data_IF_957622934057
#
_entry.id   IF_957622934057
#
_cell.length_a   1.000
_cell.length_b   1.000
_cell.length_c   1.000
_cell.angle_alpha   90.00
_cell.angle_beta   90.00
_cell.angle_gamma   90.00
#
_symmetry.space_group_name_H-M   'P 1'
#
loop_
_entity.id
_entity.type
_entity.pdbx_description
1 polymer ?
#
# COMPACT_ATOMS: atom_id res chain seq x y z
N UNK A 1 20.33 -16.08 -26.99
CA UNK A 1 21.11 -15.95 -25.72
C UNK A 1 21.74 -14.62 -25.76
N UNK A 2 20.59 -13.91 -24.47
CA UNK A 2 21.32 -12.87 -23.72
C UNK A 2 20.99 -11.65 -24.83
N UNK A 3 20.36 -10.90 -24.75
CA UNK A 3 19.81 -9.56 -25.10
C UNK A 3 19.74 -8.72 -23.69
N UNK A 4 20.94 -9.04 -23.28
CA UNK A 4 20.52 -7.40 -21.51
C UNK A 4 21.43 -6.44 -22.23
N UNK A 5 20.06 -5.37 -22.62
CA UNK A 5 20.58 -4.04 -22.87
C UNK A 5 20.67 -3.80 -21.23
N UNK A 6 21.67 -3.00 -20.71
CA UNK A 6 22.47 -2.07 -19.67
C UNK A 6 20.95 -1.48 -18.81
N UNK A 7 20.04 -1.14 -19.71
CA UNK A 7 19.09 -0.23 -19.16
C UNK A 7 17.86 -1.18 -17.72
N UNK A 8 18.10 -2.31 -18.03
CA UNK A 8 17.34 -3.36 -17.72
C UNK A 8 17.68 -3.69 -16.56
N UNK A 9 19.03 -3.74 -16.45
CA UNK A 9 19.90 -3.92 -15.00
C UNK A 9 19.65 -2.35 -14.19
N UNK A 10 20.14 -1.12 -14.95
CA UNK A 10 19.62 -0.42 -13.72
C UNK A 10 18.41 -0.03 -13.31
N UNK A 11 17.37 -0.41 -14.16
CA UNK A 11 15.85 -0.13 -14.07
C UNK A 11 15.30 -1.25 -12.73
N UNK A 12 15.99 -2.57 -12.92
CA UNK A 12 15.78 -3.29 -12.02
C UNK A 12 16.12 -3.26 -10.56
N UNK A 13 17.95 -3.09 -10.20
CA UNK A 13 18.92 -2.57 -9.31
C UNK A 13 17.93 -1.02 -8.35
N UNK A 14 17.18 -0.44 -9.21
CA UNK A 14 16.34 0.76 -8.61
C UNK A 14 15.12 0.54 -8.29
N UNK A 15 14.59 -0.40 -8.93
CA UNK A 15 13.09 -0.41 -8.61
C UNK A 15 13.52 -1.55 -7.28
N UNK A 16 14.24 -2.81 -7.21
CA UNK A 16 14.72 -3.17 -6.13
C UNK A 16 15.10 -2.46 -4.84
N UNK A 17 15.63 -1.70 -4.77
CA UNK A 17 16.31 -0.30 -4.07
C UNK A 17 14.98 0.14 -3.44
N UNK A 18 14.13 0.87 -4.13
CA UNK A 18 12.71 0.80 -3.86
C UNK A 18 11.62 0.25 -3.03
N UNK A 19 12.14 -1.39 -3.20
CA UNK A 19 11.18 -1.82 -2.75
C UNK A 19 11.59 -2.35 -1.09
N UNK A 20 12.94 -2.22 -0.96
CA UNK A 20 13.58 -2.51 0.25
C UNK A 20 13.49 -1.05 1.06
N UNK A 21 13.33 0.07 0.77
CA UNK A 21 13.27 1.67 1.01
C UNK A 21 11.74 1.33 1.63
N UNK A 22 10.60 0.57 0.98
CA UNK A 22 9.20 0.38 1.62
C UNK A 22 9.02 -0.15 2.73
N UNK A 23 10.04 -1.79 1.79
CA UNK A 23 9.62 -2.44 3.42
C UNK A 23 10.17 -2.04 4.16
N UNK A 24 11.29 -1.22 4.41
CA UNK A 24 11.90 -0.53 5.79
C UNK A 24 10.78 0.44 6.33
N UNK A 25 9.97 1.24 5.55
CA UNK A 25 8.72 2.06 6.21
C UNK A 25 7.84 1.27 6.68
N UNK A 26 7.40 0.22 6.22
CA UNK A 26 6.26 -0.69 6.56
C UNK A 26 6.46 -1.26 7.77
N UNK A 27 7.73 -1.56 7.96
CA UNK A 27 8.33 -2.04 8.93
C UNK A 27 8.04 -1.57 10.31
N UNK A 28 8.93 -0.33 10.07
CA UNK A 28 8.01 0.97 11.62
C UNK A 28 7.07 1.23 11.56
N UNK A 29 6.12 1.18 10.68
CA UNK A 29 4.71 1.57 10.73
C UNK A 29 3.63 0.49 11.46
N UNK A 30 4.73 -1.17 11.84
CA UNK A 30 4.08 -2.36 12.21
C UNK A 30 3.59 -1.96 13.52
N UNK A 31 2.01 -2.12 13.93
CA UNK A 31 1.26 -2.38 14.74
C UNK A 31 0.42 -0.89 15.02
N UNK A 32 0.73 0.45 14.32
CA UNK A 32 0.40 1.68 13.91
C UNK A 32 -1.01 1.55 13.21
N UNK A 33 -2.17 2.69 13.91
CA UNK A 33 -2.68 2.47 12.67
C UNK A 33 -2.17 3.35 11.62
N UNK A 34 -2.62 3.04 10.33
CA UNK A 34 -2.37 3.65 9.25
C UNK A 34 -3.40 4.04 8.13
N UNK A 35 -3.73 4.89 7.11
CA UNK A 35 -3.94 5.47 5.95
C UNK A 35 -3.64 4.95 5.06
N UNK A 36 -4.65 4.25 4.31
CA UNK A 36 -4.39 3.14 2.81
C UNK A 36 -5.03 4.27 1.88
N UNK A 37 -4.79 4.82 0.83
CA UNK A 37 -5.74 4.74 -0.40
C UNK A 37 -4.84 4.01 -1.59
N UNK A 38 -6.07 3.67 -2.23
CA UNK A 38 -6.05 2.50 -2.92
C UNK A 38 -6.59 3.07 -4.65
N UNK A 39 -6.38 2.79 -5.65
CA UNK A 39 -6.44 3.23 -6.96
C UNK A 39 -7.32 3.57 -7.47
N UNK A 40 -8.44 3.01 -6.87
CA UNK A 40 -9.68 3.53 -7.19
C UNK A 40 -10.43 4.58 -5.96
N UNK A 41 -9.62 5.10 -5.42
CA UNK A 41 -10.23 6.15 -4.59
C UNK A 41 -10.65 5.80 -3.07
N UNK A 42 -10.52 4.56 -2.42
CA UNK A 42 -10.87 4.07 -1.30
C UNK A 42 -10.07 4.91 -0.27
N UNK A 43 -10.54 5.41 0.54
CA UNK A 43 -9.70 5.50 1.77
C UNK A 43 -9.80 4.19 2.90
N UNK A 44 -9.16 3.18 3.48
CA UNK A 44 -8.90 2.58 4.40
C UNK A 44 -8.36 2.52 5.35
N UNK A 45 -8.61 2.88 6.48
CA UNK A 45 -7.97 3.07 7.84
C UNK A 45 -7.95 1.76 8.35
N UNK A 46 -6.89 1.34 9.36
CA UNK A 46 -6.81 -0.11 10.08
C UNK A 46 -5.50 0.11 10.43
N UNK A 47 -5.19 -0.82 11.62
CA UNK A 47 -4.07 -1.29 12.36
C UNK A 47 -2.93 -2.16 10.91
N UNK A 48 -1.90 -1.95 10.81
CA UNK A 48 -0.99 -2.58 10.02
C UNK A 48 -0.63 -3.79 11.03
N UNK A 49 -0.95 -4.80 10.60
CA UNK A 49 -0.66 -6.08 11.02
C UNK A 49 0.42 -7.74 10.34
N UNK A 50 0.66 -7.01 9.30
CA UNK A 50 1.72 -7.27 7.77
C UNK A 50 1.59 -7.11 6.74
N UNK A 51 3.02 -6.88 5.88
CA UNK A 51 2.83 -7.19 4.77
C UNK A 51 3.75 -7.87 4.53
N UNK A 52 4.11 -7.72 2.63
CA UNK A 52 4.74 -8.78 2.19
C UNK A 52 5.61 -8.03 0.86
N UNK A 53 6.57 -8.70 0.47
CA UNK A 53 7.38 -8.12 -0.41
C UNK A 53 6.33 -7.62 -1.91
N UNK A 54 5.75 -7.75 -2.36
CA UNK A 54 4.62 -7.21 -3.37
C UNK A 54 4.00 -6.06 -2.26
N UNK A 55 4.01 -5.46 -1.32
CA UNK A 55 3.63 -4.59 -0.46
C UNK A 55 1.85 -4.63 -0.44
N UNK A 56 1.80 -5.85 -0.39
CA UNK A 56 0.73 -6.60 -0.10
C UNK A 56 0.07 -6.38 1.84
N UNK A 57 -1.00 -5.59 2.02
CA UNK A 57 -0.96 -5.29 3.37
C UNK A 57 -2.11 -5.79 4.22
N UNK A 58 -1.83 -6.42 4.93
CA UNK A 58 -3.03 -6.73 5.99
C UNK A 58 -3.21 -5.90 7.40
N UNK A 59 -4.03 -5.23 7.25
CA UNK A 59 -5.23 -4.40 8.01
C UNK A 59 -6.17 -4.79 9.12
N UNK A 60 -6.07 -4.54 10.42
CA UNK A 60 -6.77 -5.10 11.42
C UNK A 60 -7.87 -3.76 11.98
N UNK A 61 -8.89 -4.43 12.22
CA UNK A 61 -9.76 -3.15 13.10
C UNK A 61 -9.71 -2.16 11.93
N UNK A 62 -9.88 -2.71 10.79
CA UNK A 62 -10.39 -1.46 9.86
C UNK A 62 -11.76 -1.45 9.42
N UNK A 63 -11.75 0.38 8.99
CA UNK A 63 -12.91 0.65 8.00
C UNK A 63 -12.65 1.65 6.93
N UNK A 64 -13.48 1.41 5.93
CA UNK A 64 -13.82 2.68 4.83
C UNK A 64 -14.40 4.03 5.48
N UNK A 65 -13.51 5.22 4.85
CA UNK A 65 -13.84 6.26 5.31
C UNK A 65 -14.25 6.87 4.13
N UNK A 66 -15.30 7.05 3.98
CA UNK A 66 -16.73 6.94 2.52
C UNK A 66 -16.45 8.85 2.82
N UNK A 67 -16.37 9.59 1.63
CA UNK A 67 -16.83 10.89 1.96
C UNK A 67 -17.80 11.75 0.76
N UNK A 68 -18.67 12.34 1.08
CA UNK A 68 -19.56 12.83 0.30
C UNK A 68 -19.85 14.46 0.04
N UNK A 69 -20.46 15.04 -0.75
CA UNK A 69 -20.50 16.35 -0.70
C UNK A 69 -21.62 16.67 0.23
N UNK A 70 -22.58 16.20 0.79
CA UNK A 70 -23.87 16.66 1.06
C UNK A 70 -24.27 16.06 2.22
N UNK A 71 -23.12 14.89 2.80
CA UNK A 71 -23.11 14.13 4.05
C UNK A 71 -22.01 13.92 4.54
N UNK A 72 -21.82 13.67 5.81
CA UNK A 72 -21.18 13.81 6.81
C UNK A 72 -20.16 12.79 6.28
N UNK A 73 -18.87 12.56 6.89
CA UNK A 73 -17.82 11.43 6.43
C UNK A 73 -17.89 10.19 7.22
N UNK A 74 -18.72 8.84 6.35
CA UNK A 74 -18.95 8.01 7.03
C UNK A 74 -17.99 6.69 7.28
N UNK A 75 -18.17 6.11 8.25
CA UNK A 75 -17.26 4.59 8.28
C UNK A 75 -17.55 3.48 8.53
N UNK A 76 -17.23 2.88 7.06
CA UNK A 76 -18.03 1.63 6.59
C UNK A 76 -17.16 0.32 7.43
N UNK A 77 -17.52 0.17 8.28
CA UNK A 77 -16.53 -1.30 8.52
C UNK A 77 -15.71 -2.35 8.22
N UNK A 78 -14.99 -3.03 8.22
CA UNK A 78 -14.57 -4.08 7.21
C UNK A 78 -13.87 -4.91 7.93
N UNK A 79 -12.88 -4.56 9.35
CA UNK A 79 -12.80 -5.89 10.01
C UNK A 79 -11.36 -6.06 9.82
N UNK A 80 -11.00 -7.22 9.92
CA UNK A 80 -9.68 -7.75 9.14
C UNK A 80 -9.34 -7.61 7.59
N UNK A 81 -9.17 -6.55 7.05
CA UNK A 81 -8.72 -6.27 5.26
C UNK A 81 -7.36 -6.24 4.93
N UNK A 82 -7.30 -6.97 3.71
CA UNK A 82 -6.37 -7.11 2.89
C UNK A 82 -5.98 -6.09 1.96
N UNK A 83 -5.08 -5.19 1.51
CA UNK A 83 -4.89 -4.25 0.61
C UNK A 83 -4.00 -5.48 -0.44
N UNK A 84 -3.97 -5.30 -1.56
CA UNK A 84 -3.46 -5.97 -2.42
C UNK A 84 -2.44 -4.87 -2.86
N UNK A 85 -0.83 -4.63 -2.71
CA UNK A 85 -0.03 -3.67 -3.65
C UNK A 85 0.00 -3.24 -4.83
N UNK A 86 -0.40 -4.12 -5.87
CA UNK A 86 -1.09 -3.67 -6.89
C UNK A 86 -2.35 -2.25 -7.29
N UNK A 87 -3.34 -2.37 -6.66
CA UNK A 87 -4.35 -1.47 -5.99
C UNK A 87 -3.50 -0.45 -4.63
N UNK A 88 -2.44 -0.24 -4.63
CA UNK A 88 -2.07 0.90 -3.34
C UNK A 88 -1.72 2.08 -4.72
N UNK A 89 -1.95 3.18 -4.41
CA UNK A 89 -1.88 4.60 -4.91
C UNK A 89 -0.09 4.61 -4.33
N UNK A 90 0.76 4.65 -5.46
CA UNK A 90 1.82 4.90 -5.35
C UNK A 90 1.96 6.72 -5.73
N UNK A 91 2.28 7.96 -5.23
CA UNK A 91 2.48 9.12 -5.74
C UNK A 91 3.63 9.38 -6.69
N UNK A 92 4.72 8.50 -7.23
CA UNK A 92 6.02 8.64 -7.32
C UNK A 92 6.20 8.22 -9.60
N UNK A 93 4.55 7.60 -9.32
CA UNK A 93 4.59 6.88 -11.09
C UNK A 93 3.33 7.90 -11.50
#
# INVERSE_FOLDING_TARGET
>A
MYGNDCSDYWCTAHHDKCLSEMAAYLQEMMNQTISVITNDGRNIIGVLKGFDQCVNVILDDSFERVFSLKEPVEAVELGLYIVRGDNMYDPLY
#
